data_IF_958681578210
#
_entry.id   IF_958681578210
#
_cell.length_a   1.000
_cell.length_b   1.000
_cell.length_c   1.000
_cell.angle_alpha   90.00
_cell.angle_beta   90.00
_cell.angle_gamma   90.00
#
_symmetry.space_group_name_H-M   'P 1'
#
loop_
_entity.id
_entity.type
_entity.pdbx_description
1 polymer ?
#
# COMPACT_ATOMS: atom_id res chain seq x y z
N UNK A 1 33.26 7.04 1.67
CA UNK A 1 31.70 6.01 0.61
C UNK A 1 30.74 7.51 0.65
N UNK A 2 30.22 7.63 -0.29
CA UNK A 2 29.29 8.91 -0.47
C UNK A 2 28.39 8.66 0.72
N UNK A 3 27.68 9.83 1.19
CA UNK A 3 26.39 10.05 2.06
C UNK A 3 25.17 9.79 1.77
N UNK A 4 25.40 9.87 0.53
CA UNK A 4 23.96 9.98 -0.25
C UNK A 4 23.83 8.82 -0.87
N UNK A 5 24.61 7.75 -1.24
CA UNK A 5 23.93 5.86 -1.53
C UNK A 5 23.88 5.12 -0.24
N UNK A 6 24.54 6.18 0.85
CA UNK A 6 23.96 5.45 2.52
C UNK A 6 22.57 6.01 2.50
N UNK A 7 22.29 7.45 2.48
CA UNK A 7 21.00 7.90 2.29
C UNK A 7 19.76 6.91 1.30
N UNK A 8 19.98 6.92 0.14
CA UNK A 8 19.13 6.07 -0.84
C UNK A 8 18.90 4.60 -0.45
N UNK A 9 20.27 4.17 0.09
CA UNK A 9 19.77 2.48 0.54
C UNK A 9 18.66 2.70 1.79
N UNK A 10 19.24 3.12 2.93
CA UNK A 10 18.39 3.27 3.92
C UNK A 10 16.58 3.76 3.73
N UNK A 11 16.98 4.78 2.92
CA UNK A 11 15.22 5.21 2.24
C UNK A 11 14.87 3.74 1.89
N UNK A 12 15.04 2.98 0.80
CA UNK A 12 14.94 2.02 0.19
C UNK A 12 14.20 0.92 1.14
N UNK A 13 15.33 0.49 2.34
CA UNK A 13 14.98 -0.48 3.43
C UNK A 13 14.12 -0.15 3.98
N UNK A 14 14.00 1.25 4.62
CA UNK A 14 12.82 1.71 5.66
C UNK A 14 11.70 1.76 5.23
N UNK A 15 11.53 2.26 3.84
CA UNK A 15 10.22 1.79 2.92
C UNK A 15 9.58 0.35 2.76
N UNK A 16 10.49 -0.18 2.39
CA UNK A 16 10.06 -1.72 1.99
C UNK A 16 9.83 -1.91 3.85
N UNK A 17 10.36 -2.00 4.86
CA UNK A 17 10.21 -2.42 6.01
C UNK A 17 8.62 -1.94 6.39
N UNK A 18 8.11 -0.74 6.23
CA UNK A 18 7.40 0.19 6.66
C UNK A 18 5.88 -0.55 5.35
N UNK A 19 6.73 -0.77 4.41
CA UNK A 19 5.52 -1.84 3.09
C UNK A 19 4.55 -2.77 4.06
N UNK A 20 6.55 -3.88 4.59
CA UNK A 20 5.69 -4.90 5.01
C UNK A 20 4.88 -4.97 6.37
N UNK A 21 4.86 -3.68 6.70
CA UNK A 21 3.78 -3.68 8.09
C UNK A 21 2.70 -3.36 7.64
N UNK A 22 2.28 -2.16 6.66
CA UNK A 22 1.57 -2.05 6.24
C UNK A 22 0.43 -3.29 5.37
N UNK A 23 1.11 -4.31 4.78
CA UNK A 23 1.07 -5.53 3.84
C UNK A 23 0.49 -6.24 5.31
N UNK A 24 1.73 -6.74 6.05
CA UNK A 24 0.45 -7.31 7.17
C UNK A 24 -0.66 -7.13 7.83
N UNK A 25 -0.71 -5.84 8.26
CA UNK A 25 -2.10 -5.10 9.13
C UNK A 25 -3.00 -5.75 7.91
N UNK A 26 -3.29 -4.90 6.73
CA UNK A 26 -4.26 -5.22 5.63
C UNK A 26 -4.34 -6.82 5.41
N UNK A 27 -3.40 -7.28 5.12
CA UNK A 27 -3.78 -9.04 4.41
C UNK A 27 -4.35 -9.64 5.73
N UNK A 28 -3.88 -9.45 6.88
CA UNK A 28 -4.37 -9.98 8.42
C UNK A 28 -6.00 -9.69 8.92
N UNK A 29 -6.44 -8.50 8.46
CA UNK A 29 -7.58 -7.48 8.71
C UNK A 29 -8.26 -7.30 7.68
N UNK A 30 -8.24 -8.18 6.61
CA UNK A 30 -8.85 -7.82 5.69
C UNK A 30 -10.13 -8.59 5.42
N UNK A 31 -10.97 -8.15 4.76
CA UNK A 31 -12.26 -8.86 5.23
C UNK A 31 -12.66 -10.34 4.49
N UNK A 32 -12.73 -11.71 5.19
CA UNK A 32 -12.59 -12.86 3.82
C UNK A 32 -13.85 -13.03 2.90
N UNK A 33 -14.85 -12.41 2.97
CA UNK A 33 -16.16 -12.37 2.56
C UNK A 33 -15.82 -10.74 1.32
N UNK A 34 -17.64 -10.61 1.30
CA UNK A 34 -17.73 -9.23 0.74
C UNK A 34 -17.85 -8.19 1.35
N UNK A 35 -17.50 -7.27 1.65
CA UNK A 35 -17.95 -6.77 2.98
C UNK A 35 -18.37 -5.55 2.21
N UNK A 36 -19.50 -4.13 3.32
CA UNK A 36 -20.56 -3.49 2.77
C UNK A 36 -20.19 -2.69 1.41
N UNK A 37 -21.08 -1.91 0.63
CA UNK A 37 -21.36 -1.51 0.08
C UNK A 37 -20.68 -1.76 -1.66
N UNK A 38 -19.18 -1.92 -2.30
CA UNK A 38 -19.42 -2.00 -3.51
C UNK A 38 -18.55 -3.22 -3.74
N UNK A 39 -17.96 -3.61 -2.75
CA UNK A 39 -16.92 -5.28 -2.77
C UNK A 39 -17.63 -6.42 -2.94
N UNK A 40 -18.89 -6.52 -2.90
CA UNK A 40 -19.44 -7.23 -3.30
C UNK A 40 -19.69 -7.72 -5.11
N UNK A 41 -19.71 -6.88 -5.64
CA UNK A 41 -20.27 -5.95 -6.29
C UNK A 41 -18.56 -6.48 -7.55
N UNK A 42 -17.89 -5.71 -6.86
CA UNK A 42 -16.03 -5.87 -7.89
C UNK A 42 -15.35 -7.11 -7.98
N UNK A 43 -15.79 -8.10 -6.40
CA UNK A 43 -15.51 -9.43 -6.52
C UNK A 43 -16.28 -10.23 -7.52
N UNK A 44 -17.96 -10.14 -7.74
CA UNK A 44 -18.41 -10.76 -9.05
C UNK A 44 -17.30 -10.27 -10.28
N UNK A 45 -17.66 -9.60 -10.75
CA UNK A 45 -17.40 -8.53 -12.03
C UNK A 45 -15.78 -9.17 -12.08
N UNK A 46 -14.71 -9.30 -10.99
CA UNK A 46 -13.78 -9.49 -11.16
C UNK A 46 -13.36 -11.59 -11.47
N UNK A 47 -14.54 -11.92 -10.98
CA UNK A 47 -14.49 -12.92 -10.95
C UNK A 47 -15.02 -13.58 -12.24
N UNK A 48 -16.24 -13.13 -12.71
CA UNK A 48 -16.84 -13.72 -13.79
C UNK A 48 -16.46 -12.67 -15.17
N UNK A 49 -15.37 -11.21 -14.88
CA UNK A 49 -15.14 -10.67 -15.69
C UNK A 49 -16.39 -10.06 -16.71
N UNK A 50 -16.99 -9.65 -15.76
CA UNK A 50 -18.26 -8.71 -16.00
C UNK A 50 -17.97 -7.38 -15.66
N UNK A 51 -18.58 -6.47 -16.17
CA UNK A 51 -18.53 -4.66 -16.29
C UNK A 51 -19.59 -4.87 -15.27
N UNK A 52 -18.79 -3.91 -14.24
CA UNK A 52 -19.42 -3.60 -13.20
C UNK A 52 -19.87 -1.44 -13.88
N UNK A 53 -20.27 -0.75 -12.74
CA UNK A 53 -20.92 0.30 -13.35
C UNK A 53 -19.89 1.23 -14.24
N UNK A 54 -20.14 1.93 -15.17
CA UNK A 54 -19.63 3.03 -15.70
C UNK A 54 -18.56 3.61 -14.53
N UNK A 55 -17.26 4.09 -14.74
CA UNK A 55 -16.39 4.01 -16.03
C UNK A 55 -15.83 2.97 -16.18
N UNK A 56 -16.20 1.69 -15.10
CA UNK A 56 -15.32 0.14 -15.41
C UNK A 56 -14.04 0.50 -14.59
N UNK A 57 -13.15 -0.33 -13.92
CA UNK A 57 -12.31 -0.07 -12.79
C UNK A 57 -11.18 -1.79 -13.98
N UNK A 58 -11.18 -1.52 -15.35
CA UNK A 58 -10.79 -2.84 -16.10
C UNK A 58 -9.19 -3.58 -15.43
N UNK A 59 -8.56 -2.33 -15.37
CA UNK A 59 -7.43 -2.90 -14.86
C UNK A 59 -7.04 -3.78 -13.26
N UNK A 60 -8.35 -3.21 -12.11
CA UNK A 60 -8.25 -3.90 -11.23
C UNK A 60 -9.11 -5.40 -11.05
N UNK A 61 -9.78 -5.28 -12.10
CA UNK A 61 -11.25 -6.35 -12.17
C UNK A 61 -10.08 -7.37 -13.09
N UNK A 62 -8.94 -7.47 -13.97
CA UNK A 62 -7.90 -8.60 -14.42
C UNK A 62 -6.89 -8.62 -13.25
N UNK A 63 -6.80 -7.71 -12.89
CA UNK A 63 -5.62 -8.31 -11.29
C UNK A 63 -6.61 -9.15 -10.45
N UNK A 64 -7.90 -8.59 -10.24
CA UNK A 64 -8.89 -9.43 -9.33
C UNK A 64 -8.83 -10.76 -9.85
N UNK A 65 -9.25 -10.77 -11.43
CA UNK A 65 -9.86 -11.91 -11.49
C UNK A 65 -8.28 -12.96 -11.46
N UNK A 66 -6.79 -12.38 -11.94
CA UNK A 66 -5.73 -13.47 -11.70
C UNK A 66 -5.60 -13.69 -9.93
N UNK A 67 -5.66 -12.96 -9.11
CA UNK A 67 -5.86 -13.41 -7.52
C UNK A 67 -7.04 -14.45 -7.40
N UNK A 68 -8.39 -13.98 -8.12
CA UNK A 68 -9.34 -15.52 -7.84
C UNK A 68 -8.50 -17.22 -8.42
N UNK A 69 -7.69 -17.00 -9.32
CA UNK A 69 -6.92 -18.33 -9.63
C UNK A 69 -6.54 -18.88 -8.31
N UNK A 70 -5.94 -18.33 -7.32
CA UNK A 70 -5.39 -18.88 -6.57
C UNK A 70 -6.33 -19.54 -5.36
N UNK A 71 -7.66 -19.08 -5.67
CA UNK A 71 -8.42 -20.25 -4.80
C UNK A 71 -8.72 -21.48 -5.32
N UNK A 72 -8.10 -21.95 -6.41
CA UNK A 72 -8.07 -23.20 -6.85
C UNK A 72 -9.33 -23.85 -6.98
N UNK A 73 -10.01 -23.25 -7.54
CA UNK A 73 -11.87 -23.65 -7.68
C UNK A 73 -12.71 -23.71 -6.30
N UNK A 74 -12.46 -23.09 -5.47
CA UNK A 74 -13.15 -22.85 -4.23
C UNK A 74 -13.48 -21.34 -3.76
N UNK A 75 -14.74 -21.34 -4.61
CA UNK A 75 -15.84 -20.29 -4.63
C UNK A 75 -15.67 -19.33 -3.48
N UNK A 76 -15.85 -20.18 -2.54
CA UNK A 76 -15.78 -19.09 -0.63
C UNK A 76 -14.49 -18.84 -0.67
N UNK A 77 -13.78 -18.92 -1.10
CA UNK A 77 -11.76 -18.38 -0.97
C UNK A 77 -12.15 -16.85 -2.38
N UNK A 78 -12.41 -16.64 -3.19
CA UNK A 78 -12.13 -15.84 -4.13
C UNK A 78 -12.92 -14.35 -3.60
N UNK A 79 -13.42 -14.58 -2.35
CA UNK A 79 -13.53 -12.99 -1.95
C UNK A 79 -12.26 -12.36 -1.60
N UNK A 80 -11.61 -13.30 -0.36
CA UNK A 80 -10.23 -13.14 0.17
C UNK A 80 -9.41 -12.77 -0.97
N UNK A 81 -9.42 -13.53 -2.00
CA UNK A 81 -8.43 -13.83 -2.72
C UNK A 81 -8.31 -12.27 -3.57
N UNK A 82 -9.43 -11.62 -3.85
CA UNK A 82 -9.59 -10.18 -4.42
C UNK A 82 -9.39 -9.27 -3.53
N UNK A 83 -9.80 -9.29 -2.20
CA UNK A 83 -9.65 -8.46 -1.20
C UNK A 83 -8.19 -7.82 -0.94
N UNK A 84 -7.55 -9.25 -0.77
CA UNK A 84 -5.87 -9.04 -1.08
C UNK A 84 -5.74 -8.39 -1.98
N UNK A 85 -5.93 -7.83 -2.65
CA UNK A 85 -5.46 -7.23 -4.13
C UNK A 85 -5.16 -5.64 -3.64
N UNK A 86 -6.85 -5.41 -3.02
CA UNK A 86 -6.85 -4.14 -2.34
C UNK A 86 -6.17 -3.78 -0.90
N UNK A 87 -6.07 -4.95 -0.38
CA UNK A 87 -4.86 -5.07 0.70
C UNK A 87 -3.18 -4.53 0.51
N UNK A 88 -2.71 -5.62 -0.46
CA UNK A 88 -1.45 -5.08 -1.05
C UNK A 88 -1.49 -3.64 -1.91
N UNK A 89 -2.29 -3.07 -2.72
CA UNK A 89 -2.09 -1.84 -3.09
C UNK A 89 -2.62 -0.62 -1.98
N UNK A 90 -3.46 -1.37 -0.89
CA UNK A 90 -3.53 -0.27 0.13
C UNK A 90 -1.54 0.09 0.51
N UNK A 91 -0.85 -1.34 0.71
CA UNK A 91 0.02 -1.10 1.43
C UNK A 91 1.43 -0.55 0.73
N UNK A 92 1.39 -0.64 -0.95
CA UNK A 92 1.80 0.38 -1.65
C UNK A 92 1.27 1.93 -1.07
N UNK A 93 0.50 2.11 -1.47
CA UNK A 93 0.18 3.41 -0.85
C UNK A 93 0.82 4.06 0.38
N UNK A 94 0.83 3.21 1.16
CA UNK A 94 2.04 3.65 2.91
C UNK A 94 3.16 3.33 2.22
N UNK A 95 3.87 2.66 1.32
CA UNK A 95 5.45 3.08 0.73
C UNK A 95 5.42 3.78 0.33
N UNK A 96 4.40 4.29 -0.74
CA UNK A 96 4.38 5.73 -1.78
C UNK A 96 4.66 7.12 -1.30
N UNK A 97 3.55 6.94 0.26
CA UNK A 97 3.71 8.22 1.24
C UNK A 97 4.75 8.25 1.87
N UNK A 98 5.10 7.04 2.07
CA UNK A 98 6.57 7.36 2.91
C UNK A 98 7.76 7.74 2.15
N UNK A 99 7.96 7.73 0.70
CA UNK A 99 8.66 7.76 -0.28
C UNK A 99 8.55 9.53 -0.51
N UNK A 100 7.04 9.78 -0.45
CA UNK A 100 6.91 11.14 -0.41
C UNK A 100 6.57 11.60 0.24
N UNK A 101 6.97 11.55 1.76
CA UNK A 101 7.30 12.56 3.20
C UNK A 101 8.76 12.63 2.75
N UNK A 102 9.33 11.56 2.97
CA UNK A 102 10.84 11.63 2.91
C UNK A 102 11.64 12.55 1.75
N UNK A 103 10.61 12.65 0.39
CA UNK A 103 11.32 13.41 -0.40
C UNK A 103 11.10 14.89 -0.27
N UNK A 104 10.18 14.66 0.68
CA UNK A 104 9.58 15.95 0.22
C UNK A 104 10.64 16.98 1.97
N UNK A 105 10.65 15.97 3.17
CA UNK A 105 11.16 16.56 4.29
C UNK A 105 12.50 17.11 4.34
N UNK A 106 13.15 15.84 2.95
CA UNK A 106 14.68 16.09 2.85
C UNK A 106 15.25 17.34 1.99
N UNK A 107 14.15 17.53 0.91
CA UNK A 107 14.12 19.17 0.30
C UNK A 107 13.84 20.26 0.89
N UNK A 108 13.09 20.30 2.52
CA UNK A 108 13.05 21.26 3.23
C UNK A 108 14.06 21.21 4.24
N UNK A 109 14.98 20.61 5.12
CA UNK A 109 15.70 20.39 5.67
C UNK A 109 17.35 20.47 5.15
N UNK A 110 17.13 20.76 3.91
CA UNK A 110 18.45 20.85 2.55
C UNK A 110 18.61 22.35 2.03
N UNK A 111 17.57 23.01 2.48
CA UNK A 111 17.59 24.56 1.82
C UNK A 111 18.89 25.50 2.43
N UNK A 112 20.31 25.04 1.75
CA UNK A 112 20.90 26.20 1.95
C UNK A 112 22.36 25.60 2.75
N UNK A 113 21.98 24.06 3.89
CA UNK A 113 22.77 23.62 4.54
C UNK A 113 23.60 22.12 4.54
N UNK A 114 24.52 21.59 4.76
CA UNK A 114 24.92 20.30 4.94
C UNK A 114 23.82 19.49 5.17
N UNK A 115 23.69 17.93 4.95
CA UNK A 115 22.67 16.95 5.05
C UNK A 115 23.42 16.25 6.34
N UNK A 116 23.21 16.98 7.56
CA UNK A 116 23.87 15.78 8.62
C UNK A 116 23.18 14.89 8.68
N UNK A 117 23.91 13.78 9.59
CA UNK A 117 23.43 12.64 9.98
C UNK A 117 21.82 12.75 10.82
N UNK A 118 21.85 13.82 11.68
CA UNK A 118 20.56 14.20 12.73
C UNK A 118 19.57 14.43 11.52
N UNK A 119 19.71 15.36 10.63
CA UNK A 119 18.81 15.68 9.53
C UNK A 119 18.38 14.32 8.42
N UNK A 120 19.07 13.74 8.13
CA UNK A 120 18.79 12.15 7.76
C UNK A 120 18.07 11.15 8.55
N UNK A 121 18.07 11.35 10.02
CA UNK A 121 17.01 10.41 11.08
C UNK A 121 15.56 11.07 11.08
N UNK A 122 15.76 12.33 11.07
CA UNK A 122 14.62 13.19 11.46
C UNK A 122 13.55 13.16 10.01
N UNK A 123 14.25 13.19 8.46
CA UNK A 123 13.65 13.01 7.64
C UNK A 123 12.70 11.46 7.65
N UNK A 124 13.60 10.30 8.16
CA UNK A 124 13.34 8.82 7.79
C UNK A 124 11.89 8.70 9.38
N UNK A 125 12.12 8.98 10.74
CA UNK A 125 11.41 9.27 11.49
C UNK A 125 9.99 9.88 11.06
N UNK A 126 10.18 11.65 10.51
CA UNK A 126 9.03 11.97 9.75
C UNK A 126 8.25 11.12 8.84
N UNK A 127 8.64 10.76 7.82
CA UNK A 127 7.92 9.45 6.86
C UNK A 127 7.67 8.51 7.61
N UNK A 128 8.45 8.03 8.29
CA UNK A 128 7.89 6.39 9.00
C UNK A 128 6.77 6.89 9.55
N UNK A 129 6.31 7.93 10.97
CA UNK A 129 5.17 8.52 11.60
C UNK A 129 4.51 9.01 10.55
N UNK A 130 4.65 9.42 9.62
CA UNK A 130 3.33 9.95 9.00
C UNK A 130 2.71 8.89 8.13
N UNK A 131 3.59 7.91 7.48
CA UNK A 131 2.91 6.59 6.34
C UNK A 131 2.12 5.91 7.87
N UNK A 132 2.75 5.36 8.74
CA UNK A 132 2.30 4.46 9.57
C UNK A 132 1.27 5.37 10.38
N UNK A 133 1.09 6.10 10.43
CA UNK A 133 -0.46 6.86 11.37
C UNK A 133 -1.36 6.72 10.37
N UNK A 134 -1.15 7.09 9.17
CA UNK A 134 -1.81 6.72 8.01
C UNK A 134 -2.65 5.28 7.75
N UNK A 135 -1.57 4.22 8.35
CA UNK A 135 -2.13 2.67 7.84
C UNK A 135 -2.89 2.52 9.03
N UNK A 136 -3.49 3.32 10.17
CA UNK A 136 -4.34 2.55 11.46
C UNK A 136 -5.28 4.10 11.19
N UNK A 137 -5.27 4.69 10.07
CA UNK A 137 -6.35 5.45 9.97
C UNK A 137 -7.74 4.96 9.66
N UNK A 138 -8.98 5.35 10.54
CA UNK A 138 -10.30 4.84 9.80
C UNK A 138 -10.71 5.09 8.78
N UNK A 139 -10.28 6.40 8.08
CA UNK A 139 -10.94 7.23 7.05
C UNK A 139 -10.04 6.50 5.82
N UNK A 140 -8.97 5.66 5.46
CA UNK A 140 -8.07 5.01 4.73
C UNK A 140 -8.44 3.58 4.65
N UNK A 141 -8.24 3.06 6.18
CA UNK A 141 -8.46 1.26 5.93
C UNK A 141 -9.99 0.71 7.25
N UNK A 142 -10.85 0.90 6.44
CA UNK A 142 -12.17 0.81 7.07
C UNK A 142 -13.13 -0.34 6.02
#
# INVERSE_FOLDING_TARGET
MNNTSNYQRLNNIIGWFVFLIAAFTYLSTMESTASFWDCGEYIACAYKLEVGHPPGAPLFLLIGRFFSLFAFDDTAKVGMMVNAVSALCSAFTILFLFWSITYLAKKMVTKGEEFTTANMYAVFGAGAVGALAYTFSDSFWF
#
